data_IF_611698552055
#
_entry.id   IF_611698552055
#
_cell.length_a   1.000
_cell.length_b   1.000
_cell.length_c   1.000
_cell.angle_alpha   90.00
_cell.angle_beta   90.00
_cell.angle_gamma   90.00
#
_symmetry.space_group_name_H-M   'P 1'
#
loop_
_entity.id
_entity.type
_entity.pdbx_description
1 polymer ?
#
# COMPACT_ATOMS: atom_id res chain seq x y z
N UNK A 1 -16.13 -26.55 -4.26
CA UNK A 1 -15.40 -26.43 -5.72
C UNK A 1 -16.07 -24.92 -6.50
N UNK A 2 -15.29 -24.09 -6.01
CA UNK A 2 -14.63 -22.69 -6.52
C UNK A 2 -13.31 -23.38 -7.58
N UNK A 3 -13.54 -22.74 -9.08
CA UNK A 3 -12.40 -22.64 -9.93
C UNK A 3 -11.76 -21.69 -9.46
N UNK A 4 -10.67 -22.18 -9.34
CA UNK A 4 -9.14 -20.63 -8.91
C UNK A 4 -9.84 -19.61 -9.92
N UNK A 5 -10.02 -18.41 -9.80
CA UNK A 5 -10.45 -17.22 -10.47
C UNK A 5 -9.44 -17.29 -11.41
N UNK A 6 -9.25 -16.84 -12.63
CA UNK A 6 -8.51 -16.54 -13.88
C UNK A 6 -8.10 -15.07 -13.65
N UNK A 7 -8.20 -14.35 -12.22
CA UNK A 7 -7.28 -13.11 -12.03
C UNK A 7 -6.04 -13.38 -11.27
N UNK A 8 -6.07 -14.74 -10.45
CA UNK A 8 -5.20 -14.63 -9.67
C UNK A 8 -3.30 -14.64 -9.77
N UNK A 9 -2.93 -15.11 -11.37
CA UNK A 9 -1.42 -15.14 -11.23
C UNK A 9 -1.00 -14.68 -12.72
N UNK A 10 -0.95 -13.57 -12.54
CA UNK A 10 -0.43 -12.74 -14.02
C UNK A 10 0.93 -12.95 -13.22
N UNK A 11 1.43 -12.86 -12.22
CA UNK A 11 2.65 -12.55 -12.09
C UNK A 11 3.31 -14.43 -11.54
N UNK A 12 2.43 -14.79 -11.14
CA UNK A 12 2.87 -16.02 -10.50
C UNK A 12 2.74 -17.28 -11.34
N UNK A 13 2.22 -17.10 -12.71
CA UNK A 13 1.57 -17.92 -13.18
C UNK A 13 3.08 -19.08 -14.38
N UNK A 14 3.92 -18.76 -13.67
CA UNK A 14 5.25 -19.55 -14.18
C UNK A 14 5.67 -20.35 -12.62
N UNK A 15 4.53 -20.37 -11.67
CA UNK A 15 4.92 -21.06 -10.78
C UNK A 15 4.32 -22.81 -10.44
N UNK A 16 4.41 -23.72 -10.24
CA UNK A 16 3.67 -24.92 -10.01
C UNK A 16 2.41 -24.46 -8.92
N UNK A 17 1.60 -25.25 -9.20
CA UNK A 17 -0.13 -24.55 -8.43
C UNK A 17 0.81 -25.52 -7.14
N UNK A 18 1.24 -26.63 -7.10
CA UNK A 18 1.59 -26.79 -5.88
C UNK A 18 2.19 -26.33 -5.17
N UNK A 19 2.98 -24.59 -5.62
CA UNK A 19 4.00 -24.10 -4.58
C UNK A 19 2.97 -23.03 -4.08
N UNK A 20 1.99 -22.67 -5.12
CA UNK A 20 0.95 -21.58 -4.41
C UNK A 20 0.07 -21.78 -3.45
N UNK A 21 -0.08 -23.26 -2.94
CA UNK A 21 -1.15 -23.86 -2.29
C UNK A 21 -0.22 -24.49 -0.81
N UNK A 22 1.35 -24.36 -0.57
CA UNK A 22 1.83 -24.50 0.55
C UNK A 22 2.03 -23.35 1.32
N UNK A 23 1.51 -24.34 2.83
CA UNK A 23 1.37 -23.23 3.57
C UNK A 23 2.66 -23.36 4.31
N UNK A 24 3.73 -23.93 4.26
CA UNK A 24 5.08 -24.18 4.68
C UNK A 24 5.83 -22.83 3.84
N UNK A 25 5.62 -22.90 2.60
CA UNK A 25 6.52 -22.41 1.61
C UNK A 25 5.69 -20.84 1.33
N UNK A 26 4.82 -20.61 2.01
CA UNK A 26 3.76 -19.23 2.26
C UNK A 26 5.06 -18.52 4.27
N UNK A 27 4.94 -19.57 4.78
CA UNK A 27 5.69 -19.19 6.03
C UNK A 27 7.11 -18.91 6.12
N UNK A 28 7.58 -20.03 5.22
CA UNK A 28 9.01 -19.57 4.46
C UNK A 28 9.40 -17.57 4.39
N UNK A 29 8.89 -17.71 3.14
CA UNK A 29 8.67 -16.39 2.77
C UNK A 29 8.15 -15.19 3.64
N UNK A 30 7.53 -15.29 4.04
CA UNK A 30 7.18 -14.47 5.48
C UNK A 30 8.01 -14.37 5.97
N UNK A 31 9.03 -15.55 6.77
CA UNK A 31 9.86 -15.79 7.56
C UNK A 31 10.93 -14.34 6.56
N UNK A 32 11.24 -14.89 5.72
CA UNK A 32 12.52 -14.17 4.80
C UNK A 32 11.90 -12.80 4.66
N UNK A 33 10.98 -12.33 3.99
CA UNK A 33 10.71 -11.45 3.81
C UNK A 33 10.53 -10.45 5.48
N UNK A 34 10.61 -10.81 6.65
CA UNK A 34 10.40 -10.10 7.81
C UNK A 34 12.01 -9.77 7.98
N UNK A 35 12.67 -10.64 7.78
CA UNK A 35 14.74 -10.47 7.64
C UNK A 35 15.00 -9.72 7.14
N UNK A 36 14.51 -9.49 5.83
CA UNK A 36 15.25 -8.88 4.76
C UNK A 36 14.51 -7.36 5.00
N UNK A 37 13.14 -7.39 5.43
CA UNK A 37 12.79 -6.00 5.60
C UNK A 37 13.30 -4.99 7.23
N UNK A 38 13.51 -6.06 8.04
CA UNK A 38 14.72 -5.86 9.04
C UNK A 38 15.93 -5.25 8.34
N UNK A 39 17.33 -6.08 8.00
CA UNK A 39 18.12 -5.73 7.78
C UNK A 39 17.96 -4.29 6.65
N UNK A 40 16.72 -4.30 5.85
CA UNK A 40 16.62 -2.43 5.31
C UNK A 40 16.22 -1.72 6.19
N UNK A 41 15.49 -2.36 6.73
CA UNK A 41 14.91 -1.15 7.72
C UNK A 41 16.10 -0.29 8.59
N UNK A 42 17.40 -1.31 8.74
CA UNK A 42 18.46 -0.74 9.38
C UNK A 42 19.71 -0.33 8.32
N UNK A 43 19.18 -0.85 7.05
CA UNK A 43 20.11 -0.56 5.95
C UNK A 43 20.93 -1.20 5.80
N UNK A 44 20.77 -2.20 6.01
CA UNK A 44 21.93 -3.37 6.19
C UNK A 44 21.91 -3.85 4.60
N UNK A 45 22.98 -4.12 3.71
CA UNK A 45 23.36 -4.88 2.56
C UNK A 45 22.24 -4.48 1.52
N UNK A 46 22.23 -3.16 1.30
CA UNK A 46 21.39 -2.32 0.16
C UNK A 46 22.81 -2.68 -0.68
N UNK A 47 21.64 -2.65 -1.64
CA UNK A 47 20.76 -2.89 -2.56
C UNK A 47 19.98 -4.08 -1.83
N UNK A 48 20.64 -5.56 -1.98
CA UNK A 48 20.10 -6.55 -2.02
C UNK A 48 19.10 -7.09 -1.12
N UNK A 49 19.20 -6.23 0.05
CA UNK A 49 18.14 -6.33 1.16
C UNK A 49 16.80 -5.96 0.84
N UNK A 50 16.47 -4.35 0.07
CA UNK A 50 15.39 -3.75 -0.26
C UNK A 50 14.70 -4.66 -1.94
N UNK A 51 15.87 -5.69 -2.76
CA UNK A 51 15.05 -6.45 -3.58
C UNK A 51 14.60 -7.61 -2.87
N UNK A 52 15.39 -8.02 -2.22
CA UNK A 52 14.46 -9.20 -1.39
C UNK A 52 13.36 -9.73 -1.13
N UNK A 53 13.68 -7.81 0.07
CA UNK A 53 12.23 -7.79 1.18
C UNK A 53 10.97 -7.63 -0.32
N UNK A 54 11.13 -6.87 -1.35
CA UNK A 54 10.42 -6.27 -2.19
C UNK A 54 9.94 -7.51 -2.97
N UNK A 55 10.68 -8.54 -3.78
CA UNK A 55 10.34 -9.82 -4.13
C UNK A 55 9.57 -10.85 -3.29
N UNK A 56 10.06 -10.81 -2.15
CA UNK A 56 9.08 -11.50 -1.16
C UNK A 56 7.67 -10.90 -0.89
N UNK A 57 7.62 -9.69 -0.82
CA UNK A 57 6.76 -8.82 -0.53
C UNK A 57 5.54 -8.76 -1.74
N UNK A 58 6.53 -9.25 -2.86
CA UNK A 58 5.05 -8.57 -4.06
C UNK A 58 4.37 -10.43 -3.96
N UNK A 59 5.29 -11.34 -4.02
CA UNK A 59 5.24 -12.91 -4.28
C UNK A 59 4.05 -12.87 -3.05
N UNK A 60 4.20 -12.51 -1.87
CA UNK A 60 3.10 -12.62 -0.33
C UNK A 60 1.68 -12.18 -1.10
N UNK A 61 1.83 -10.44 -1.35
CA UNK A 61 0.49 -10.40 -1.57
C UNK A 61 -0.29 -11.21 -2.85
N UNK A 62 0.50 -11.56 -4.36
CA UNK A 62 0.43 -12.23 -4.90
C UNK A 62 -0.55 -13.74 -4.82
N UNK A 63 0.33 -14.48 -4.22
CA UNK A 63 -0.54 -15.80 -3.17
C UNK A 63 -1.81 -15.95 -1.99
N UNK A 64 -1.82 -13.84 -1.58
CA UNK A 64 -2.81 -13.80 -0.60
C UNK A 64 -3.97 -13.38 -1.81
N UNK A 65 -3.66 -12.50 -3.10
CA UNK A 65 -4.91 -12.08 -3.04
C UNK A 65 -6.24 -12.40 -3.64
N UNK A 66 -6.42 -14.12 -3.18
CA UNK A 66 -7.62 -14.52 -3.62
C UNK A 66 -8.15 -14.48 -2.25
N UNK A 67 -8.15 -13.69 -1.39
CA UNK A 67 -8.43 -13.94 -0.03
C UNK A 67 -8.57 -12.08 0.15
N UNK A 68 -8.01 -11.25 -1.04
CA UNK A 68 -8.61 -10.07 -0.63
C UNK A 68 -9.03 -9.11 -1.34
N UNK A 69 -10.15 -9.61 -2.45
CA UNK A 69 -10.98 -8.71 -2.93
C UNK A 69 -11.00 -7.28 -3.43
N UNK A 70 -10.89 -6.28 -2.44
CA UNK A 70 -11.21 -5.15 -2.26
C UNK A 70 -10.22 -4.39 -2.27
N UNK A 71 -8.58 -4.93 -2.07
CA UNK A 71 -7.76 -4.00 -1.77
C UNK A 71 -6.81 -4.36 -2.66
N UNK A 72 -6.60 -4.60 -4.42
CA UNK A 72 -5.57 -4.82 -4.92
C UNK A 72 -4.79 -3.95 -5.41
N UNK A 73 -5.88 -2.75 -5.20
CA UNK A 73 -4.97 -1.26 -5.91
C UNK A 73 -4.22 -0.44 -4.60
N UNK A 74 -4.23 -0.92 -3.13
CA UNK A 74 -3.19 -0.62 -2.22
C UNK A 74 -2.06 -1.45 -2.63
N UNK A 75 -2.18 -2.28 -2.91
CA UNK A 75 -1.05 -3.05 -2.89
C UNK A 75 -0.63 -2.83 -4.40
N UNK A 76 -0.88 -2.71 -5.20
CA UNK A 76 0.02 -1.70 -6.83
C UNK A 76 0.46 -0.58 -6.41
N UNK A 77 -0.07 0.16 -5.60
CA UNK A 77 0.47 1.30 -5.44
C UNK A 77 1.69 0.67 -4.13
N UNK A 78 1.97 0.26 -3.70
CA UNK A 78 2.73 -0.25 -2.75
C UNK A 78 3.52 -0.81 -3.41
N UNK A 79 3.38 -1.62 -4.55
CA UNK A 79 4.80 -2.43 -4.97
C UNK A 79 5.29 -1.07 -6.01
N UNK A 80 5.04 -0.65 -6.86
CA UNK A 80 4.89 0.27 -7.43
C UNK A 80 6.56 1.29 -6.46
N UNK A 81 5.69 1.67 -5.26
CA UNK A 81 6.56 2.51 -4.98
C UNK A 81 8.06 1.59 -4.14
N UNK A 82 8.08 0.85 -3.85
CA UNK A 82 9.22 -0.46 -3.26
C UNK A 82 9.88 -0.37 -4.57
N UNK A 83 9.42 -0.97 -6.10
CA UNK A 83 10.41 -1.31 -6.94
C UNK A 83 11.17 0.35 -7.27
N UNK A 84 10.39 1.74 -7.18
CA UNK A 84 10.88 2.97 -7.58
C UNK A 84 12.25 2.94 -6.80
N UNK A 85 11.79 2.30 -5.49
CA UNK A 85 13.03 2.38 -4.24
C UNK A 85 14.27 1.76 -4.56
N UNK A 86 13.68 0.59 -4.68
CA UNK A 86 14.86 -0.66 -5.30
C UNK A 86 15.36 -0.47 -6.41
N UNK A 87 14.97 0.55 -7.28
CA UNK A 87 15.72 0.76 -8.35
C UNK A 87 16.75 2.33 -8.28
N UNK A 88 15.95 2.78 -6.97
CA UNK A 88 16.94 3.82 -6.50
C UNK A 88 18.64 3.45 -6.40
N UNK A 89 17.83 2.49 -5.11
CA UNK A 89 19.04 1.87 -4.15
C UNK A 89 20.29 0.91 -4.90
N UNK A 90 19.80 0.82 -6.03
CA UNK A 90 20.94 0.28 -7.23
C UNK A 90 21.60 1.05 -7.73
N UNK A 91 20.68 1.77 -8.22
CA UNK A 91 21.74 2.95 -8.99
C UNK A 91 22.36 3.92 -8.10
N UNK A 92 22.13 4.11 -7.04
CA UNK A 92 23.40 4.39 -5.93
C UNK A 92 24.22 3.41 -4.95
N UNK A 93 23.80 2.47 -5.17
CA UNK A 93 25.02 1.44 -4.59
C UNK A 93 26.53 1.63 -4.71
N UNK A 94 26.88 2.39 -5.39
CA UNK A 94 28.53 2.70 -5.54
C UNK A 94 28.61 3.59 -4.25
N UNK A 95 27.81 5.02 -4.00
CA UNK A 95 27.89 6.07 -3.37
C UNK A 95 27.56 5.25 -1.85
N UNK A 96 26.56 4.42 -1.41
CA UNK A 96 26.31 3.28 -0.45
C UNK A 96 27.59 2.80 -0.12
N UNK A 97 28.13 1.88 -1.39
CA UNK A 97 29.26 0.93 -0.48
C UNK A 97 30.32 2.27 -0.21
N UNK A 98 30.54 2.89 -0.68
CA UNK A 98 31.87 4.33 -0.21
C UNK A 98 31.56 4.77 0.99
N UNK A 99 30.23 5.14 1.55
CA UNK A 99 29.74 5.68 2.55
C UNK A 99 29.89 4.33 3.82
N UNK A 100 29.75 3.23 3.50
CA UNK A 100 29.66 2.13 4.23
C UNK A 100 31.32 2.18 4.47
N UNK A 101 32.53 2.26 3.45
CA UNK A 101 34.03 2.00 3.80
C UNK A 101 34.37 2.95 4.87
N UNK A 102 33.69 4.29 4.73
CA UNK A 102 34.16 5.59 5.45
C UNK A 102 33.78 5.22 6.88
N UNK A 103 32.64 4.42 7.10
CA UNK A 103 32.22 4.19 8.57
C UNK A 103 31.16 5.21 8.50
N UNK A 104 30.50 5.90 7.58
CA UNK A 104 29.53 6.93 7.75
C UNK A 104 28.13 5.60 8.04
N UNK A 105 27.94 4.46 8.38
CA UNK A 105 27.12 3.32 8.11
C UNK A 105 25.83 3.93 8.28
N UNK A 106 25.52 5.09 9.08
CA UNK A 106 24.05 5.91 9.44
C UNK A 106 23.62 6.78 8.15
N UNK A 107 24.80 7.18 7.51
CA UNK A 107 24.73 8.21 6.35
C UNK A 107 24.33 7.86 4.88
N UNK A 108 23.17 6.91 4.93
CA UNK A 108 22.99 6.90 3.03
C UNK A 108 22.77 8.12 2.36
N UNK A 109 22.80 8.39 1.43
CA UNK A 109 22.94 9.09 0.38
C UNK A 109 21.25 9.25 0.56
N UNK A 110 20.80 10.70 0.79
CA UNK A 110 19.39 11.26 0.65
C UNK A 110 18.62 10.82 -0.22
N UNK A 111 17.64 10.21 0.14
CA UNK A 111 16.63 9.76 -1.05
C UNK A 111 15.97 11.21 -1.84
N UNK A 112 16.79 10.99 -3.17
CA UNK A 112 16.43 12.20 -3.95
C UNK A 112 15.07 12.51 -4.30
N UNK A 113 14.78 13.91 -3.67
CA UNK A 113 13.11 14.95 -3.95
C UNK A 113 12.68 14.81 -5.18
N UNK A 114 13.02 13.82 -6.60
CA UNK A 114 12.23 13.33 -7.38
C UNK A 114 11.87 11.94 -6.87
N UNK A 115 12.39 10.95 -6.08
CA UNK A 115 11.86 10.01 -5.50
C UNK A 115 10.80 9.70 -4.81
N UNK A 116 10.96 10.99 -3.77
CA UNK A 116 10.14 10.96 -2.97
C UNK A 116 8.67 11.89 -3.39
N UNK A 117 8.71 12.72 -4.53
CA UNK A 117 7.52 13.35 -5.27
C UNK A 117 6.77 12.55 -6.31
N UNK A 118 7.77 11.80 -6.83
CA UNK A 118 6.95 10.64 -7.82
C UNK A 118 6.25 9.57 -7.03
N UNK A 119 6.50 8.86 -5.68
CA UNK A 119 6.29 8.47 -4.48
C UNK A 119 4.84 8.77 -4.44
N UNK A 120 4.68 10.28 -3.83
CA UNK A 120 4.16 11.00 -3.53
C UNK A 120 2.38 11.07 -4.56
N UNK A 121 3.36 11.44 -5.53
CA UNK A 121 2.76 11.55 -7.02
C UNK A 121 1.65 10.76 -7.21
N UNK A 122 2.22 9.52 -7.43
CA UNK A 122 1.72 8.24 -7.56
C UNK A 122 0.35 8.08 -6.51
N UNK A 123 0.61 7.62 -5.13
CA UNK A 123 -0.48 7.56 -4.07
C UNK A 123 -1.31 9.04 -4.41
N UNK A 124 -1.10 9.92 -4.52
CA UNK A 124 -2.03 11.41 -4.62
C UNK A 124 -3.06 10.74 -5.78
N UNK A 125 -2.37 10.94 -7.20
CA UNK A 125 -3.01 10.56 -8.01
C UNK A 125 -3.80 9.06 -8.30
N UNK A 126 -3.91 8.37 -7.64
CA UNK A 126 -4.26 7.03 -7.37
C UNK A 126 -5.73 7.14 -6.38
N UNK A 127 -5.39 7.99 -5.38
CA UNK A 127 -6.46 8.28 -4.83
C UNK A 127 -7.59 9.61 -5.36
N UNK A 128 -6.96 10.16 -6.08
CA UNK A 128 -7.97 11.25 -6.77
C UNK A 128 -8.87 10.74 -7.76
N UNK A 129 -7.88 9.34 -8.64
CA UNK A 129 -9.29 8.70 -9.21
C UNK A 129 -9.94 7.90 -8.36
N UNK A 130 -9.74 7.38 -7.69
CA UNK A 130 -10.32 6.42 -6.68
C UNK A 130 -11.85 7.21 -6.58
N UNK A 131 -11.95 8.69 -5.79
CA UNK A 131 -12.52 9.55 -5.40
C UNK A 131 -13.52 9.89 -6.40
N UNK A 132 -12.97 10.30 -7.52
CA UNK A 132 -13.53 11.03 -8.80
C UNK A 132 -14.37 9.56 -9.46
N UNK A 133 -14.05 8.48 -9.45
CA UNK A 133 -14.52 7.24 -9.81
C UNK A 133 -16.05 6.93 -9.20
N UNK A 134 -15.61 7.06 -7.59
CA UNK A 134 -17.31 6.98 -6.81
C UNK A 134 -17.82 8.01 -6.83
N UNK A 135 -17.67 9.19 -7.55
CA UNK A 135 -18.30 10.45 -7.92
C UNK A 135 -19.35 9.91 -9.04
N UNK A 136 -18.72 9.59 -10.38
CA UNK A 136 -18.83 8.90 -11.29
C UNK A 136 -19.63 8.10 -11.14
N UNK A 137 -19.54 6.90 -10.58
CA UNK A 137 -20.48 5.94 -10.74
C UNK A 137 -21.94 6.27 -9.69
N UNK A 138 -21.24 6.59 -8.76
CA UNK A 138 -22.58 6.27 -7.36
C UNK A 138 -23.03 7.90 -7.57
N UNK A 139 -22.89 9.33 -7.83
CA UNK A 139 -22.66 10.58 -7.79
C UNK A 139 -22.37 10.90 -6.34
N UNK A 140 -23.49 12.02 -5.99
CA UNK A 140 -23.20 11.97 -3.96
C UNK A 140 -24.35 11.14 -3.99
N UNK A 141 -24.78 10.36 -4.42
CA UNK A 141 -25.72 8.85 -3.69
C UNK A 141 -24.53 7.98 -2.39
N UNK A 142 -22.90 8.35 -2.72
CA UNK A 142 -22.45 7.60 -2.33
C UNK A 142 -22.20 7.77 -1.10
N UNK A 143 -22.34 9.07 -0.53
CA UNK A 143 -22.54 10.11 0.63
C UNK A 143 -23.63 10.07 1.35
N UNK A 144 -24.10 8.14 1.29
CA UNK A 144 -25.48 8.01 2.54
C UNK A 144 -25.65 7.72 3.78
N UNK A 145 -23.90 7.32 4.51
CA UNK A 145 -24.13 6.74 5.72
C UNK A 145 -23.83 5.19 5.81
N UNK A 146 -25.19 5.08 5.38
CA UNK A 146 -25.76 3.32 4.92
C UNK A 146 -24.38 2.65 4.76
N UNK A 147 -24.28 2.55 3.53
CA UNK A 147 -23.12 1.79 3.30
C UNK A 147 -21.84 1.71 4.02
N UNK A 148 -21.52 2.50 4.45
CA UNK A 148 -20.51 2.82 5.74
C UNK A 148 -20.90 2.16 7.06
N UNK A 149 -22.11 2.12 7.27
CA UNK A 149 -22.57 1.10 8.39
C UNK A 149 -22.20 -0.18 8.00
N UNK A 150 -23.35 -0.56 7.04
CA UNK A 150 -23.34 -2.26 6.17
C UNK A 150 -21.75 -2.69 6.33
N UNK A 151 -20.75 -1.61 5.71
CA UNK A 151 -19.49 -2.49 5.59
C UNK A 151 -18.87 -2.77 6.86
N UNK A 152 -19.10 -1.84 8.02
CA UNK A 152 -18.63 -1.91 9.30
C UNK A 152 -19.19 -2.99 10.59
N UNK A 153 -20.53 -3.46 9.90
CA UNK A 153 -21.38 -4.58 10.44
C UNK A 153 -20.72 -5.47 9.37
N UNK A 154 -20.84 -5.78 8.38
CA UNK A 154 -20.32 -7.13 7.61
C UNK A 154 -18.80 -8.08 7.34
N UNK A 155 -17.87 -7.01 8.08
CA UNK A 155 -16.63 -7.00 8.72
C UNK A 155 -16.47 -7.09 10.27
N UNK A 156 -17.46 -7.48 11.01
CA UNK A 156 -17.59 -7.09 12.19
C UNK A 156 -16.60 -6.26 13.12
N UNK A 157 -16.45 -4.78 12.83
CA UNK A 157 -15.88 -4.01 13.68
C UNK A 157 -16.11 -2.71 13.98
N UNK A 158 -17.38 -3.54 14.35
CA UNK A 158 -17.76 -2.48 15.23
C UNK A 158 -17.91 -2.23 17.30
N UNK A 159 -17.32 -3.27 17.02
CA UNK A 159 -16.76 -3.27 19.06
C UNK A 159 -15.49 -1.97 18.81
N UNK A 160 -14.74 -1.28 18.06
CA UNK A 160 -13.42 -0.58 18.10
C UNK A 160 -14.13 0.78 17.88
N UNK A 161 -13.73 1.69 18.55
CA UNK A 161 -13.96 2.97 18.57
C UNK A 161 -13.32 4.02 17.52
N UNK A 162 -13.23 4.68 16.41
CA UNK A 162 -15.32 5.30 16.25
C UNK A 162 -16.31 4.56 15.92
N UNK A 163 -15.99 3.26 15.64
CA UNK A 163 -16.67 2.35 14.55
C UNK A 163 -18.06 2.32 15.17
N UNK A 164 -18.49 2.13 16.44
CA UNK A 164 -19.56 1.91 17.31
C UNK A 164 -20.86 3.17 16.72
N UNK A 165 -19.87 4.54 17.25
CA UNK A 165 -20.48 5.66 16.64
C UNK A 165 -20.81 5.98 15.37
N UNK A 166 -20.11 5.74 14.30
CA UNK A 166 -20.50 5.36 13.05
C UNK A 166 -21.45 4.17 12.85
N UNK A 167 -21.91 3.55 13.19
CA UNK A 167 -22.88 2.50 12.90
C UNK A 167 -24.09 2.58 13.36
N UNK A 168 -23.73 3.57 14.90
CA UNK A 168 -25.31 3.86 15.62
C UNK A 168 -25.61 5.35 14.61
N UNK A 169 -24.96 5.73 14.44
CA UNK A 169 -25.03 7.24 13.90
C UNK A 169 -25.29 7.66 12.24
N UNK A 170 -26.37 7.48 11.50
CA UNK A 170 -26.36 7.28 9.69
C UNK A 170 -25.57 8.55 9.46
N UNK A 171 -26.01 10.48 10.26
CA UNK A 171 -25.64 11.06 9.73
C UNK A 171 -23.91 11.06 10.55
N UNK A 172 -23.72 10.83 11.36
CA UNK A 172 -21.84 11.02 11.06
C UNK A 172 -21.35 9.56 10.11
N UNK A 173 -21.96 8.50 9.71
CA UNK A 173 -21.83 7.65 8.77
C UNK A 173 -21.32 8.63 7.71
N UNK A 174 -22.26 9.48 7.41
CA UNK A 174 -22.48 10.05 6.40
C UNK A 174 -21.42 11.46 5.92
N UNK A 175 -20.96 11.82 7.02
CA UNK A 175 -20.12 13.08 7.52
C UNK A 175 -18.46 12.36 7.21
N UNK A 176 -18.37 11.07 7.70
CA UNK A 176 -17.09 10.76 7.83
C UNK A 176 -17.32 10.16 5.85
N UNK A 177 -18.05 9.56 5.09
CA UNK A 177 -18.16 9.23 3.76
C UNK A 177 -17.45 10.64 2.89
N UNK A 178 -18.35 11.64 3.67
CA UNK A 178 -18.25 12.80 2.41
C UNK A 178 -16.75 13.36 2.64
N UNK A 179 -16.05 13.14 3.63
CA UNK A 179 -14.92 13.84 4.42
C UNK A 179 -14.05 12.71 3.34
N UNK A 180 -14.14 11.54 4.00
CA UNK A 180 -13.15 10.72 2.71
C UNK A 180 -13.42 11.05 1.02
N UNK A 181 -14.56 11.46 0.56
CA UNK A 181 -14.67 11.60 -0.87
C UNK A 181 -13.91 12.85 -0.89
N UNK A 182 -14.08 13.78 -0.40
CA UNK A 182 -13.14 15.01 -0.19
C UNK A 182 -11.47 14.70 -0.36
N UNK A 183 -11.04 14.10 0.83
CA UNK A 183 -9.92 13.83 0.76
C UNK A 183 -9.47 12.79 -0.38
N UNK A 184 -9.89 12.10 -0.40
CA UNK A 184 -9.38 11.38 -2.02
C UNK A 184 -9.34 11.91 -3.07
N UNK A 185 -10.69 12.92 -3.20
CA UNK A 185 -10.81 13.80 -4.91
C UNK A 185 -9.72 14.65 -4.84
N UNK A 186 -9.33 15.34 -3.53
CA UNK A 186 -8.42 16.53 -3.56
C UNK A 186 -6.56 16.29 -3.15
N UNK A 187 -6.49 14.58 -2.80
CA UNK A 187 -5.23 14.00 -2.51
C UNK A 187 -3.87 14.70 -3.29
N UNK A 188 -4.54 15.45 -4.73
CA UNK A 188 -3.02 15.71 -5.75
C UNK A 188 -3.11 16.89 -5.00
N UNK A 189 -3.69 17.93 -4.43
CA UNK A 189 -3.50 19.11 -4.10
C UNK A 189 -2.62 19.16 -3.06
N UNK A 190 -2.61 18.44 -2.21
CA UNK A 190 -1.48 17.89 -0.97
C UNK A 190 -0.16 18.36 -1.42
N UNK A 191 0.13 17.71 -2.87
CA UNK A 191 1.39 17.57 -3.88
C UNK A 191 1.97 19.57 -3.76
N UNK A 192 1.26 19.97 -4.19
CA UNK A 192 1.46 21.79 -4.52
C UNK A 192 1.61 22.17 -3.14
N UNK A 193 0.77 21.95 -1.63
CA UNK A 193 0.64 22.67 -0.74
C UNK A 193 0.80 21.74 0.90
N UNK A 194 2.08 22.41 1.42
CA UNK A 194 2.46 21.82 2.34
C UNK A 194 1.46 21.48 3.41
N UNK A 195 0.79 22.42 3.44
CA UNK A 195 -0.57 22.68 5.20
C UNK A 195 -1.68 21.38 4.38
N UNK A 196 -1.76 21.69 3.15
CA UNK A 196 -2.98 20.42 2.63
C UNK A 196 -2.17 19.31 2.87
N UNK A 197 -1.66 18.90 2.34
CA UNK A 197 -0.50 17.54 2.56
C UNK A 197 -0.49 17.00 4.36
N UNK A 198 -0.28 18.16 5.04
CA UNK A 198 -0.27 17.48 6.95
C UNK A 198 -1.84 17.36 6.90
N UNK A 199 -2.47 18.05 6.64
CA UNK A 199 -4.37 17.46 6.85
C UNK A 199 -4.58 16.36 6.05
N UNK A 200 -4.39 15.89 5.10
CA UNK A 200 -4.51 14.70 3.81
C UNK A 200 -3.94 13.97 4.35
N UNK A 201 -2.64 13.65 5.22
CA UNK A 201 -1.91 12.56 5.40
C UNK A 201 -2.54 12.24 6.86
N UNK A 202 -3.06 12.79 7.55
CA UNK A 202 -3.57 12.61 9.37
C UNK A 202 -4.96 12.03 9.06
N UNK A 203 -5.23 12.04 7.46
CA UNK A 203 -6.74 12.02 7.49
C UNK A 203 -7.08 10.43 6.64
#
# INVERSE_FOLDING_TARGET
>A
SGEPSDNIVTYLAFLPDEFVGDRTICRLIQRVFAVFGVLWFFQLGLPYTSWAATVCFITLISLFQENIFYHDHIFQVTNMILILHCCWYHFAAREIKDSLREGTFWTTPPTPNWLVFLSMFYISVYYAFVGWHKIWVSGLGWVNGVSLQLWLLSWHRVDFFPNNWLVENVYLAASAQAFTLFVEGFAFLGLFNRTLRTIMGVA
#
